data_IF_660126164658
#
_entry.id   IF_660126164658
#
_cell.length_a   1.000
_cell.length_b   1.000
_cell.length_c   1.000
_cell.angle_alpha   90.00
_cell.angle_beta   90.00
_cell.angle_gamma   90.00
#
_symmetry.space_group_name_H-M   'P 1'
#
loop_
_entity.id
_entity.type
_entity.pdbx_description
1 polymer ?
#
# COMPACT_ATOMS: atom_id res chain seq x y z
N UNK A 1 -18.92 24.18 -6.44
CA UNK A 1 -18.60 23.03 -5.97
C UNK A 1 -18.82 21.81 -6.42
N UNK A 2 -19.39 22.20 -7.89
CA UNK A 2 -19.33 20.67 -8.92
C UNK A 2 -17.76 21.07 -9.42
N UNK A 3 -17.33 22.18 -9.75
CA UNK A 3 -15.74 22.71 -10.13
C UNK A 3 -14.78 22.20 -9.41
N UNK A 4 -14.89 22.27 -8.23
CA UNK A 4 -13.84 21.85 -7.00
C UNK A 4 -13.83 20.45 -7.11
N UNK A 5 -14.97 19.79 -7.45
CA UNK A 5 -14.81 18.26 -7.41
C UNK A 5 -14.69 17.75 -8.67
N UNK A 6 -14.67 18.44 -9.93
CA UNK A 6 -14.09 17.73 -10.97
C UNK A 6 -12.57 18.46 -10.98
N UNK A 7 -12.33 19.55 -10.28
CA UNK A 7 -10.76 19.56 -10.54
C UNK A 7 -10.26 18.57 -9.49
N UNK A 8 -10.42 18.15 -8.19
CA UNK A 8 -9.75 17.35 -7.91
C UNK A 8 -9.63 16.21 -8.58
N UNK A 9 -10.36 15.50 -9.44
CA UNK A 9 -10.62 14.39 -9.75
C UNK A 9 -9.85 14.84 -11.37
N UNK A 10 -9.32 15.66 -11.56
CA UNK A 10 -8.61 15.96 -13.00
C UNK A 10 -7.34 15.93 -12.62
N UNK A 11 -7.21 16.80 -11.13
CA UNK A 11 -5.48 16.38 -10.79
C UNK A 11 -4.94 15.24 -10.00
N UNK A 12 -5.81 14.17 -10.09
CA UNK A 12 -5.44 13.04 -9.27
C UNK A 12 -5.65 12.31 -10.41
N UNK A 13 -6.60 12.59 -11.50
CA UNK A 13 -5.96 11.75 -12.81
C UNK A 13 -4.76 12.14 -13.32
N UNK A 14 -4.08 13.33 -13.58
CA UNK A 14 -3.03 13.88 -13.89
C UNK A 14 -1.90 13.70 -13.42
N UNK A 15 -1.91 13.10 -11.54
CA UNK A 15 -0.63 12.43 -11.18
C UNK A 15 -0.93 11.11 -11.16
N UNK A 16 -2.00 10.32 -11.42
CA UNK A 16 -2.12 9.22 -11.72
C UNK A 16 -1.54 8.40 -13.50
N UNK A 17 -1.73 9.76 -14.06
CA UNK A 17 -1.69 9.29 -15.71
C UNK A 17 0.10 8.76 -15.73
N UNK A 18 0.91 9.50 -15.57
CA UNK A 18 2.03 8.93 -16.13
C UNK A 18 2.80 7.98 -14.81
N UNK A 19 1.91 7.54 -14.25
CA UNK A 19 2.14 6.15 -13.92
C UNK A 19 1.87 4.76 -14.44
N UNK A 20 0.82 4.94 -15.41
CA UNK A 20 0.23 3.88 -16.33
C UNK A 20 1.25 3.34 -17.74
N UNK A 21 1.40 2.31 -17.12
CA UNK A 21 2.54 1.73 -18.77
C UNK A 21 2.28 1.79 -19.72
N UNK A 22 2.75 2.45 -20.25
CA UNK A 22 2.50 2.76 -22.06
C UNK A 22 3.69 2.00 -22.52
N UNK A 23 3.72 0.75 -22.39
CA UNK A 23 4.78 -0.27 -23.01
C UNK A 23 4.54 -0.56 -24.56
N UNK A 24 5.13 0.34 -25.15
CA UNK A 24 5.38 0.30 -26.93
C UNK A 24 6.57 0.24 -27.32
N UNK A 25 7.93 0.28 -25.88
CA UNK A 25 9.40 -0.01 -26.44
C UNK A 25 10.09 -0.32 -25.69
N UNK A 26 9.73 -1.50 -25.23
CA UNK A 26 10.69 -1.80 -24.31
C UNK A 26 10.92 -3.61 -23.70
N UNK A 27 10.56 -4.39 -24.95
CA UNK A 27 11.25 -5.64 -24.66
C UNK A 27 12.02 -6.26 -25.03
N UNK A 28 13.40 -5.28 -24.88
CA UNK A 28 14.08 -5.71 -25.76
C UNK A 28 15.78 -5.97 -24.20
N UNK A 29 15.45 -5.74 -23.52
CA UNK A 29 16.42 -5.45 -22.41
C UNK A 29 16.44 -6.88 -21.03
N UNK A 30 16.49 -7.90 -21.32
CA UNK A 30 16.76 -8.60 -20.54
C UNK A 30 18.19 -8.68 -19.41
N UNK A 31 18.07 -8.66 -18.08
CA UNK A 31 19.38 -8.63 -17.25
C UNK A 31 19.11 -9.64 -16.46
N UNK A 32 20.46 -10.15 -17.14
CA UNK A 32 20.71 -11.41 -16.06
C UNK A 32 21.17 -11.51 -15.35
N UNK A 33 20.25 -11.80 -13.81
CA UNK A 33 20.82 -11.31 -12.57
C UNK A 33 20.96 -12.77 -12.19
N UNK A 34 22.37 -13.20 -12.16
CA UNK A 34 23.10 -14.45 -11.38
C UNK A 34 23.98 -14.76 -10.91
N UNK A 35 24.68 -14.09 -9.87
CA UNK A 35 25.69 -13.83 -9.13
C UNK A 35 26.17 -14.52 -7.81
N UNK A 36 25.97 -15.53 -7.54
CA UNK A 36 26.06 -16.15 -5.94
C UNK A 36 27.02 -15.49 -5.50
N UNK A 37 26.20 -14.80 -4.29
CA UNK A 37 27.70 -14.20 -3.22
C UNK A 37 28.29 -15.41 -2.19
N UNK A 38 29.56 -15.41 -2.36
CA UNK A 38 30.35 -15.93 -0.94
C UNK A 38 30.74 -15.25 -0.42
N UNK A 39 30.84 -14.98 0.95
CA UNK A 39 31.37 -14.07 1.67
C UNK A 39 32.58 -13.10 1.45
N UNK A 40 32.35 -12.31 2.18
CA UNK A 40 34.11 -11.89 2.42
C UNK A 40 35.24 -11.09 1.40
N UNK A 41 34.62 -9.89 1.23
CA UNK A 41 35.61 -8.81 1.26
C UNK A 41 35.40 -7.57 0.73
N UNK A 42 35.80 -6.26 1.81
CA UNK A 42 34.79 -5.02 1.25
C UNK A 42 35.59 -4.60 0.03
N UNK A 43 35.17 -4.80 -1.04
CA UNK A 43 35.82 -4.13 -2.30
C UNK A 43 35.66 -2.95 -2.25
N UNK A 44 36.98 -2.39 -2.21
CA UNK A 44 37.15 -0.73 -2.34
C UNK A 44 36.78 -0.43 -3.59
N UNK A 45 35.61 0.48 -3.55
CA UNK A 45 34.71 1.04 -4.78
C UNK A 45 35.84 1.05 -6.57
N UNK A 46 35.74 0.13 -6.72
CA UNK A 46 36.36 0.20 -7.89
C UNK A 46 36.32 1.75 -9.14
N UNK A 47 37.62 2.58 -9.31
CA UNK A 47 37.54 4.15 -9.55
C UNK A 47 36.78 3.24 -11.82
N UNK A 48 36.37 2.17 -11.75
CA UNK A 48 35.93 2.05 -13.01
C UNK A 48 34.49 1.86 -12.91
N UNK A 49 33.57 2.32 -11.31
CA UNK A 49 32.23 2.31 -11.29
C UNK A 49 31.51 3.60 -11.31
N UNK A 50 32.69 4.54 -11.46
CA UNK A 50 32.58 6.42 -11.96
C UNK A 50 32.50 6.51 -12.91
N UNK A 51 32.97 5.48 -14.28
CA UNK A 51 32.84 5.61 -15.84
C UNK A 51 31.72 4.89 -16.16
N UNK A 52 30.28 4.58 -15.41
CA UNK A 52 29.45 4.46 -16.14
C UNK A 52 28.63 5.09 -17.31
N UNK A 53 28.36 5.28 -18.07
CA UNK A 53 27.22 5.57 -18.85
C UNK A 53 26.24 6.59 -18.35
N UNK A 54 26.28 7.83 -18.73
CA UNK A 54 24.99 8.48 -17.83
C UNK A 54 23.20 7.48 -18.47
N UNK A 55 23.08 6.91 -17.33
CA UNK A 55 21.94 6.25 -16.98
C UNK A 55 20.58 6.84 -16.98
N UNK A 56 19.47 7.05 -18.37
CA UNK A 56 18.57 7.40 -18.48
C UNK A 56 17.81 7.80 -16.98
N UNK A 57 17.65 8.95 -16.33
CA UNK A 57 17.14 9.11 -15.49
C UNK A 57 15.56 8.80 -15.22
N UNK A 58 14.75 8.52 -16.48
CA UNK A 58 13.81 8.34 -16.74
C UNK A 58 13.71 6.20 -16.41
N UNK A 59 14.85 5.89 -16.79
CA UNK A 59 14.63 4.32 -16.14
C UNK A 59 14.82 4.04 -14.72
N UNK A 60 15.89 4.89 -14.00
CA UNK A 60 15.56 4.74 -12.29
C UNK A 60 13.83 4.79 -12.26
N UNK A 61 13.20 5.98 -12.69
CA UNK A 61 11.94 6.52 -12.05
C UNK A 61 10.92 5.57 -12.66
N UNK A 62 10.91 5.05 -14.02
CA UNK A 62 10.17 4.03 -13.94
C UNK A 62 10.25 2.76 -13.69
N UNK A 63 11.65 2.45 -13.28
CA UNK A 63 11.89 0.95 -12.32
C UNK A 63 10.88 1.31 -11.27
N UNK A 64 11.24 2.62 -10.20
CA UNK A 64 11.31 2.86 -9.30
C UNK A 64 9.00 2.25 -9.44
N UNK A 65 8.99 3.03 -10.25
CA UNK A 65 7.11 3.31 -10.12
C UNK A 65 6.71 1.92 -10.94
N UNK A 66 7.23 1.21 -11.50
CA UNK A 66 7.02 -0.41 -11.62
C UNK A 66 6.95 -1.57 -10.07
N UNK A 67 8.68 -1.02 -9.85
CA UNK A 67 8.76 -2.12 -8.35
C UNK A 67 8.54 -1.59 -7.41
N UNK A 68 8.06 -0.77 -7.07
CA UNK A 68 7.96 -0.09 -5.82
C UNK A 68 6.95 -0.50 -5.31
N UNK A 69 6.68 -2.04 -4.29
CA UNK A 69 6.22 -2.30 -3.46
C UNK A 69 6.86 -2.35 -2.11
N UNK A 70 6.21 -1.37 -1.65
CA UNK A 70 6.76 -1.51 0.10
C UNK A 70 5.63 -1.70 0.86
N UNK A 71 5.60 -2.50 1.64
CA UNK A 71 4.71 -2.95 2.84
C UNK A 71 3.14 -2.99 3.25
N UNK A 72 2.81 -2.20 2.00
CA UNK A 72 1.36 -1.73 2.40
C UNK A 72 -0.24 -3.19 3.02
N UNK A 73 -0.22 -3.53 3.88
CA UNK A 73 -0.72 -4.53 4.30
C UNK A 73 -2.07 -4.73 3.18
N UNK A 74 -2.69 -3.73 3.19
CA UNK A 74 -4.23 -3.83 2.26
C UNK A 74 -3.32 -4.16 0.78
N UNK A 75 -2.72 -3.46 0.40
CA UNK A 75 -2.14 -3.65 -0.72
C UNK A 75 -1.64 -4.88 -1.26
N UNK A 76 -0.58 -5.32 -0.18
CA UNK A 76 -0.04 -6.87 -0.17
C UNK A 76 -1.77 -7.56 0.13
N UNK A 77 -2.48 -7.91 0.50
CA UNK A 77 -3.82 -8.94 0.78
C UNK A 77 -4.41 -8.96 -0.94
N UNK A 78 -3.90 -6.95 -1.79
CA UNK A 78 -5.00 -7.75 -2.93
C UNK A 78 -3.93 -8.23 -3.91
N UNK A 79 -2.98 -7.68 -4.15
CA UNK A 79 -2.29 -8.19 -5.03
C UNK A 79 -1.74 -9.50 -4.97
N UNK A 80 -1.68 -10.24 -4.01
CA UNK A 80 -0.96 -11.48 -3.31
C UNK A 80 -2.52 -12.66 -3.40
N UNK A 81 -3.62 -11.61 -3.45
CA UNK A 81 -4.84 -12.63 -4.09
C UNK A 81 -4.70 -12.13 -5.66
N UNK A 82 -4.44 -10.98 -6.37
CA UNK A 82 -4.50 -11.55 -7.88
C UNK A 82 -3.28 -11.97 -8.68
N UNK A 83 -2.33 -12.07 -7.82
CA UNK A 83 -0.99 -12.78 -8.56
C UNK A 83 -1.42 -14.05 -8.91
N UNK A 84 -1.08 -14.41 -10.36
CA UNK A 84 -1.22 -16.02 -10.27
C UNK A 84 -0.30 -17.23 -9.86
N UNK A 85 -0.69 -18.08 -9.22
CA UNK A 85 -0.12 -19.09 -8.29
C UNK A 85 0.68 -19.73 -8.91
N UNK A 86 0.97 -19.71 -10.45
CA UNK A 86 1.65 -20.30 -11.09
C UNK A 86 3.65 -19.58 -11.50
N UNK A 87 3.26 -18.05 -10.68
CA UNK A 87 4.12 -17.12 -10.57
C UNK A 87 5.10 -17.05 -9.45
N UNK A 88 4.96 -18.01 -8.43
CA UNK A 88 5.27 -17.72 -7.36
C UNK A 88 5.60 -19.42 -6.55
N UNK A 89 6.96 -19.82 -6.64
CA UNK A 89 6.97 -20.87 -5.96
C UNK A 89 6.34 -21.12 -4.63
N UNK A 90 6.12 -22.31 -3.94
CA UNK A 90 4.95 -22.80 -3.34
C UNK A 90 5.63 -22.17 -1.73
N UNK A 91 7.46 -21.99 -1.22
CA UNK A 91 7.54 -21.37 -0.19
C UNK A 91 7.53 -20.01 -0.02
N UNK A 92 7.01 -19.21 -0.85
CA UNK A 92 6.69 -17.91 -0.98
C UNK A 92 4.76 -17.58 -1.40
N UNK A 93 4.79 -18.39 -1.37
CA UNK A 93 2.96 -18.66 -1.15
C UNK A 93 2.81 -17.89 -0.42
N UNK A 94 1.76 -16.61 0.08
CA UNK A 94 0.59 -15.51 1.12
C UNK A 94 -0.39 -16.82 1.68
N UNK A 95 0.03 -17.22 2.73
CA UNK A 95 -1.08 -18.01 3.53
C UNK A 95 -2.65 -17.34 3.51
N UNK A 96 -2.85 -16.53 3.32
CA UNK A 96 -3.69 -15.19 2.96
C UNK A 96 -4.33 -15.16 1.43
N UNK A 97 -3.65 -15.75 0.54
CA UNK A 97 -3.99 -16.00 -0.91
C UNK A 97 -5.24 -16.68 -0.91
N UNK A 98 -5.89 -16.64 -1.32
CA UNK A 98 -7.22 -17.68 -1.09
C UNK A 98 -8.21 -17.74 -2.01
N UNK A 99 -8.17 -16.76 -3.15
CA UNK A 99 -8.83 -16.46 -4.50
C UNK A 99 -8.42 -17.61 -5.57
N UNK A 100 -9.37 -18.34 -6.00
CA UNK A 100 -9.43 -19.47 -6.80
C UNK A 100 -8.84 -18.15 -8.58
N UNK A 101 -7.77 -19.85 -9.24
CA UNK A 101 -7.28 -19.05 -10.23
C UNK A 101 -8.72 -18.29 -11.45
N UNK A 102 -9.69 -19.28 -11.31
CA UNK A 102 -10.76 -18.25 -12.12
C UNK A 102 -10.90 -17.20 -12.03
N UNK A 103 -10.98 -16.73 -10.73
CA UNK A 103 -11.57 -15.33 -10.61
C UNK A 103 -10.10 -14.37 -10.77
N UNK A 104 -9.29 -14.69 -10.39
CA UNK A 104 -7.87 -13.62 -11.07
C UNK A 104 -7.37 -13.75 -11.98
N UNK A 105 -7.92 -14.57 -12.77
CA UNK A 105 -8.18 -14.90 -14.82
C UNK A 105 -8.97 -13.75 -15.18
N UNK A 106 -10.22 -14.01 -14.46
CA UNK A 106 -11.55 -12.81 -15.02
C UNK A 106 -11.18 -11.46 -15.10
N UNK A 107 -10.73 -11.15 -13.17
CA UNK A 107 -10.42 -9.82 -13.12
C UNK A 107 -9.42 -8.86 -13.54
N UNK A 108 -8.29 -9.70 -13.62
CA UNK A 108 -6.85 -9.65 -14.64
C UNK A 108 -7.06 -9.21 -16.64
N UNK A 109 -8.05 -10.17 -16.32
CA UNK A 109 -8.83 -10.08 -17.83
C UNK A 109 -8.74 -8.79 -18.79
N UNK A 110 -9.28 -7.98 -18.14
CA UNK A 110 -9.82 -5.97 -18.31
C UNK A 110 -8.81 -5.31 -18.60
N UNK A 111 -7.58 -5.48 -17.12
CA UNK A 111 -6.47 -4.20 -17.42
C UNK A 111 -5.38 -5.03 -18.33
N UNK A 112 -4.77 -6.20 -18.13
CA UNK A 112 -4.05 -7.11 -19.73
C UNK A 112 -4.19 -6.64 -21.12
N UNK A 113 -6.19 -7.05 -21.23
CA UNK A 113 -6.49 -6.17 -22.59
C UNK A 113 -6.18 -4.84 -22.76
N UNK A 114 -6.25 -3.90 -21.94
CA UNK A 114 -6.31 -2.70 -21.79
C UNK A 114 -5.18 -2.08 -22.15
N UNK A 115 -4.18 -2.78 -20.93
CA UNK A 115 -2.56 -2.40 -20.90
C UNK A 115 -1.44 -2.79 -21.80
N UNK A 116 -1.75 -4.11 -22.03
CA UNK A 116 -0.65 -5.32 -22.60
C UNK A 116 0.45 -5.61 -21.28
N UNK A 117 0.00 -5.65 -20.10
CA UNK A 117 1.27 -5.59 -18.87
C UNK A 117 0.58 -7.29 -19.19
N UNK A 118 1.99 -7.77 -18.31
CA UNK A 118 1.88 -9.11 -18.04
C UNK A 118 1.30 -9.41 -16.37
N UNK A 119 1.07 -10.83 -16.04
CA UNK A 119 0.00 -11.04 -14.95
C UNK A 119 0.15 -9.71 -13.87
N UNK A 120 1.63 -9.78 -13.19
CA UNK A 120 1.81 -9.24 -12.34
C UNK A 120 1.99 -7.83 -12.90
N UNK A 121 1.84 -7.04 -13.43
CA UNK A 121 1.65 -5.30 -13.97
C UNK A 121 0.18 -5.38 -13.76
N UNK A 122 -0.79 -6.27 -14.50
CA UNK A 122 -1.90 -6.04 -14.38
C UNK A 122 -2.02 -6.12 -13.26
N UNK A 123 -1.79 -7.26 -12.06
CA UNK A 123 -2.48 -7.10 -11.23
C UNK A 123 -2.12 -6.40 -10.24
N UNK A 124 -0.94 -5.26 -10.19
CA UNK A 124 -0.75 -3.81 -9.35
C UNK A 124 -1.46 -2.79 -9.98
N UNK A 125 -1.51 -2.48 -11.34
CA UNK A 125 -2.93 -1.50 -12.08
C UNK A 125 -4.05 -1.88 -10.95
N UNK A 126 -4.64 -2.99 -10.96
CA UNK A 126 -6.08 -3.45 -11.18
C UNK A 126 -5.94 -2.86 -9.00
N UNK A 127 -5.05 -3.20 -8.38
CA UNK A 127 -4.35 -2.87 -7.22
C UNK A 127 -4.94 -1.16 -7.26
N UNK A 128 -3.96 -0.67 -7.87
CA UNK A 128 -3.90 0.78 -7.83
C UNK A 128 -4.93 1.40 -8.00
N UNK A 129 -6.13 1.16 -9.24
CA UNK A 129 -7.61 1.38 -9.54
C UNK A 129 -8.41 0.81 -8.05
N UNK A 130 -8.61 -0.42 -7.28
CA UNK A 130 -9.36 -0.31 -6.14
C UNK A 130 -8.90 0.80 -5.17
N UNK A 131 -7.65 0.70 -4.66
CA UNK A 131 -7.20 1.89 -3.62
C UNK A 131 -7.59 3.07 -3.71
N UNK A 132 -7.74 3.24 -4.76
CA UNK A 132 -8.12 5.09 -5.93
C UNK A 132 -8.88 5.21 -5.15
N UNK A 133 -10.04 4.22 -6.26
CA UNK A 133 -11.67 4.12 -5.49
C UNK A 133 -12.07 4.24 -4.53
N UNK A 134 -11.58 3.28 -3.51
CA UNK A 134 -11.60 3.38 -1.81
C UNK A 134 -11.38 4.42 -1.62
N UNK A 135 -10.54 4.88 -1.61
CA UNK A 135 -9.90 6.48 -1.29
C UNK A 135 -10.83 7.64 -1.50
N UNK A 136 -11.29 7.67 -2.67
CA UNK A 136 -12.13 8.59 -3.38
C UNK A 136 -13.17 8.47 -2.37
N UNK A 137 -13.71 7.74 -2.72
CA UNK A 137 -15.35 6.68 -1.79
C UNK A 137 -15.20 7.45 -0.02
N UNK A 138 -13.97 6.92 0.19
CA UNK A 138 -14.25 7.51 2.07
C UNK A 138 -13.70 9.23 1.85
N UNK A 139 -13.05 9.81 1.18
CA UNK A 139 -13.08 11.12 1.19
C UNK A 139 -14.19 11.82 0.41
N UNK A 140 -15.23 11.57 -0.65
CA UNK A 140 -16.15 11.89 -0.45
C UNK A 140 -16.85 12.01 0.57
N UNK A 141 -17.26 10.40 1.16
CA UNK A 141 -18.36 10.01 2.31
C UNK A 141 -17.58 11.27 3.91
N UNK A 142 -16.45 11.67 3.84
CA UNK A 142 -15.81 12.38 5.09
C UNK A 142 -15.97 13.88 4.42
N UNK A 143 -16.25 14.67 3.29
CA UNK A 143 -16.07 16.38 2.92
C UNK A 143 -18.07 16.12 2.76
N UNK A 144 -18.43 15.31 2.45
CA UNK A 144 -20.26 15.69 2.50
C UNK A 144 -20.65 16.30 3.27
N UNK A 145 -20.47 15.46 4.72
CA UNK A 145 -21.16 16.47 5.71
C UNK A 145 -20.35 17.38 5.59
N UNK A 146 -18.92 17.83 5.60
CA UNK A 146 -18.60 19.22 5.33
C UNK A 146 -19.61 20.56 5.04
N UNK A 147 -20.07 19.85 4.02
CA UNK A 147 -20.60 21.32 3.15
C UNK A 147 -21.77 21.94 4.08
N UNK A 148 -22.20 21.01 5.26
CA UNK A 148 -22.45 21.74 6.51
C UNK A 148 -22.28 22.33 7.43
N UNK A 149 -21.45 21.80 7.75
CA UNK A 149 -20.81 22.28 8.96
C UNK A 149 -20.06 23.81 9.11
N UNK A 150 -20.20 24.28 10.49
CA UNK A 150 -19.70 25.23 10.68
C UNK A 150 -18.44 25.35 12.24
N UNK A 151 -18.25 24.21 12.44
CA UNK A 151 -17.50 23.81 13.39
C UNK A 151 -15.98 23.27 12.77
N UNK A 152 -15.28 24.06 13.01
CA UNK A 152 -13.79 24.29 12.76
C UNK A 152 -12.71 22.80 13.19
N UNK A 153 -13.34 22.28 14.27
CA UNK A 153 -13.41 20.66 14.22
C UNK A 153 -13.45 19.61 13.47
N UNK A 154 -14.66 20.08 12.97
CA UNK A 154 -14.81 18.86 11.80
C UNK A 154 -14.29 18.79 11.09
N UNK A 155 -13.64 19.69 10.19
CA UNK A 155 -13.02 20.12 9.19
C UNK A 155 -11.36 19.87 9.14
N UNK A 156 -11.20 19.95 10.63
CA UNK A 156 -9.64 19.19 11.05
C UNK A 156 -9.63 17.63 11.20
N UNK A 157 -10.39 17.00 11.84
CA UNK A 157 -11.19 15.81 11.99
C UNK A 157 -11.20 14.59 10.47
N UNK A 158 -12.09 15.81 9.65
CA UNK A 158 -11.84 15.31 7.95
C UNK A 158 -10.43 15.47 7.73
N UNK A 159 -9.55 16.20 7.75
CA UNK A 159 -8.23 16.63 7.54
C UNK A 159 -7.46 15.17 7.57
N UNK A 160 -7.74 15.07 9.06
CA UNK A 160 -6.99 14.10 9.86
C UNK A 160 -7.18 12.56 9.03
N UNK A 161 -8.51 12.43 8.73
CA UNK A 161 -8.94 11.06 8.23
C UNK A 161 -8.26 11.11 6.51
N UNK A 162 -8.76 11.87 6.33
CA UNK A 162 -8.18 11.84 4.98
C UNK A 162 -6.69 11.46 4.78
N UNK A 163 -5.94 12.20 5.44
CA UNK A 163 -4.52 12.25 5.44
C UNK A 163 -4.33 10.25 5.91
N UNK A 164 -4.67 9.81 7.29
CA UNK A 164 -4.70 8.82 7.63
C UNK A 164 -4.70 7.80 6.84
N UNK A 165 -6.18 7.62 6.16
CA UNK A 165 -6.77 6.91 5.15
C UNK A 165 -5.95 7.05 3.49
N UNK A 166 -5.67 8.18 3.08
CA UNK A 166 -4.58 7.87 2.16
C UNK A 166 -2.99 7.39 1.87
N UNK A 167 -2.58 8.08 3.66
CA UNK A 167 -1.17 6.59 4.29
C UNK A 167 -1.74 5.42 4.55
N UNK A 168 -2.82 5.21 4.62
CA UNK A 168 -3.39 3.74 5.25
C UNK A 168 -3.69 2.86 3.62
N UNK A 169 -3.98 3.45 2.80
CA UNK A 169 -4.39 2.93 1.09
C UNK A 169 -3.24 3.53 0.00
N UNK A 170 -1.76 4.09 0.72
CA UNK A 170 -0.93 4.07 -0.27
C UNK A 170 -0.03 3.04 -0.41
N UNK A 171 0.07 2.51 -1.33
CA UNK A 171 1.33 1.49 -1.78
C UNK A 171 2.68 1.19 -1.84
N UNK A 172 2.80 2.87 -1.15
CA UNK A 172 4.22 2.78 -0.55
C UNK A 172 4.23 4.01 0.84
N UNK A 173 3.59 2.86 1.35
CA UNK A 173 3.33 3.51 3.15
C UNK A 173 4.74 3.24 3.78
N UNK A 174 5.58 4.66 4.09
CA UNK A 174 6.69 4.22 5.08
C UNK A 174 6.36 4.60 6.42
N UNK A 175 6.56 4.79 7.22
CA UNK A 175 6.52 4.96 8.82
C UNK A 175 6.66 6.65 8.75
N UNK A 176 7.40 7.17 8.44
CA UNK A 176 7.63 8.68 9.06
C UNK A 176 7.05 9.80 7.42
N UNK A 177 5.82 9.20 7.11
CA UNK A 177 4.91 9.84 6.44
C UNK A 177 3.90 10.15 7.46
N UNK A 178 3.72 9.19 8.34
CA UNK A 178 2.50 9.41 9.39
C UNK A 178 2.68 10.65 10.40
N UNK A 179 3.68 11.14 10.38
CA UNK A 179 4.24 12.47 10.77
C UNK A 179 3.14 13.57 10.15
N UNK A 180 2.98 13.80 8.94
CA UNK A 180 1.77 14.43 8.11
C UNK A 180 0.96 14.55 8.75
N UNK A 181 -0.02 13.15 9.35
CA UNK A 181 -1.34 13.29 10.23
C UNK A 181 -1.67 13.25 11.71
N UNK A 182 0.20 12.96 12.46
CA UNK A 182 0.62 13.01 13.91
C UNK A 182 -0.34 14.71 14.30
N UNK A 183 -0.11 15.58 14.10
CA UNK A 183 -0.58 17.08 14.77
C UNK A 183 -1.93 16.90 14.47
N UNK A 184 -2.52 16.34 13.85
CA UNK A 184 -4.35 16.40 13.61
C UNK A 184 -4.75 14.79 14.39
N UNK A 185 -3.71 14.49 14.84
CA UNK A 185 -4.56 12.85 15.84
C UNK A 185 -5.36 13.20 16.83
N UNK A 186 -5.26 14.50 17.47
CA UNK A 186 -6.34 14.75 18.47
C UNK A 186 -8.03 14.67 18.40
N UNK A 187 -8.01 15.29 16.68
CA UNK A 187 -9.38 15.66 16.20
C UNK A 187 -9.75 13.97 15.78
N UNK A 188 -8.84 13.01 15.75
CA UNK A 188 -9.58 11.43 15.22
C UNK A 188 -10.57 11.32 16.06
N UNK A 189 -11.17 11.56 17.32
CA UNK A 189 -12.43 11.21 17.81
C UNK A 189 -12.17 9.36 18.22
N UNK A 190 -11.16 8.58 17.80
CA UNK A 190 -11.20 7.73 18.09
C UNK A 190 -9.63 6.74 18.67
N UNK A 191 -9.38 6.60 19.68
CA UNK A 191 -8.18 5.56 20.38
C UNK A 191 -7.56 4.77 19.06
N UNK A 192 -7.97 4.38 18.27
CA UNK A 192 -7.39 3.11 17.34
C UNK A 192 -6.40 4.04 16.44
N UNK A 193 -6.77 5.06 16.47
CA UNK A 193 -5.80 6.42 15.19
C UNK A 193 -4.71 6.78 16.11
N UNK A 194 -4.82 6.75 17.54
CA UNK A 194 -3.38 7.33 18.08
C UNK A 194 -3.10 6.08 18.56
N UNK A 195 -3.13 4.68 18.84
CA UNK A 195 -2.20 3.11 18.82
C UNK A 195 -1.70 3.46 16.92
N UNK A 196 -1.77 3.58 16.31
CA UNK A 196 -1.39 3.82 14.87
C UNK A 196 0.17 4.44 14.98
N UNK A 197 0.06 5.36 15.94
CA UNK A 197 1.41 6.31 15.99
C UNK A 197 2.62 5.19 16.56
N UNK A 198 2.02 4.72 17.32
CA UNK A 198 3.08 3.34 18.45
C UNK A 198 3.31 2.12 17.06
N UNK A 199 2.43 1.63 16.50
CA UNK A 199 2.11 0.69 15.36
C UNK A 199 3.46 0.55 14.73
N UNK A 200 2.94 1.71 14.02
CA UNK A 200 3.64 2.18 12.73
C UNK A 200 5.70 2.05 12.97
N UNK A 201 5.69 1.86 14.59
CA UNK A 201 7.53 1.60 14.34
C UNK A 201 7.66 0.15 14.14
N UNK A 202 6.77 -0.81 14.56
CA UNK A 202 7.03 -1.98 13.81
C UNK A 202 7.74 -2.13 12.61
N UNK A 203 7.16 -1.31 11.77
CA UNK A 203 8.09 -1.42 10.42
C UNK A 203 9.42 -1.66 10.23
N UNK A 204 10.13 -0.81 11.60
CA UNK A 204 11.98 -1.18 11.45
C UNK A 204 12.15 -2.59 12.11
N UNK A 205 11.23 -3.35 12.60
CA UNK A 205 11.60 -4.59 12.76
C UNK A 205 11.94 -5.57 11.02
N UNK A 206 11.23 -5.22 10.33
CA UNK A 206 11.44 -5.79 9.04
C UNK A 206 12.80 -5.48 8.66
N UNK A 207 13.78 -4.29 8.67
CA UNK A 207 15.09 -4.33 8.20
C UNK A 207 15.33 -5.46 8.96
N UNK A 208 15.86 -5.55 10.62
CA UNK A 208 16.14 -6.61 11.59
C UNK A 208 16.03 -7.81 10.91
N UNK A 209 14.52 -8.20 10.41
CA UNK A 209 14.46 -9.21 10.09
C UNK A 209 15.32 -10.25 8.76
N UNK A 210 15.38 -8.98 7.83
CA UNK A 210 16.26 -9.13 6.56
C UNK A 210 17.74 -9.02 7.09
N UNK A 211 18.33 -8.93 8.47
CA UNK A 211 19.59 -8.67 8.04
C UNK A 211 20.06 -10.17 9.37
N UNK A 212 18.91 -10.50 9.79
CA UNK A 212 19.04 -11.86 10.89
C UNK A 212 18.76 -12.85 10.56
N UNK A 213 17.40 -12.35 9.23
CA UNK A 213 16.89 -14.14 9.06
C UNK A 213 17.10 -13.73 7.65
N UNK A 214 17.46 -13.63 6.41
CA UNK A 214 17.45 -13.43 5.56
C UNK A 214 17.19 -14.69 4.57
N UNK A 215 18.13 -15.88 4.90
CA UNK A 215 17.67 -16.97 4.44
C UNK A 215 16.80 -18.28 5.21
N UNK A 216 16.98 -17.78 6.69
CA UNK A 216 16.40 -18.62 7.59
C UNK A 216 15.00 -18.75 7.90
N UNK A 217 14.63 -19.58 7.99
CA UNK A 217 12.89 -19.32 8.10
C UNK A 217 12.53 -19.16 10.00
N UNK A 218 11.78 -18.08 10.39
CA UNK A 218 11.67 -17.54 11.34
C UNK A 218 10.34 -18.54 11.95
N UNK A 219 10.36 -18.61 13.40
CA UNK A 219 9.27 -19.42 14.17
C UNK A 219 9.28 -20.59 13.53
N UNK A 220 9.47 -21.35 12.71
CA UNK A 220 9.32 -22.38 11.81
C UNK A 220 8.17 -22.18 10.83
N UNK A 221 7.98 -21.43 10.50
CA UNK A 221 7.41 -21.12 9.19
C UNK A 221 8.43 -20.96 7.92
N UNK A 222 7.26 -21.50 6.70
CA UNK A 222 8.31 -21.67 5.86
C UNK A 222 8.90 -20.18 5.19
N UNK A 223 8.41 -18.97 5.86
CA UNK A 223 8.98 -17.23 5.57
C UNK A 223 10.56 -16.97 5.91
N UNK A 224 11.27 -16.71 5.50
CA UNK A 224 12.53 -16.33 5.90
C UNK A 224 12.36 -14.45 6.01
N UNK A 225 13.51 -13.82 6.27
CA UNK A 225 13.34 -12.24 6.01
C UNK A 225 12.03 -11.16 5.94
N UNK A 226 12.16 -10.42 4.68
CA UNK A 226 11.40 -9.90 4.78
C UNK A 226 10.04 -10.39 4.52
N UNK A 227 9.81 -11.46 3.82
CA UNK A 227 8.51 -12.34 3.36
C UNK A 227 7.96 -12.76 4.64
N UNK A 228 8.58 -13.28 5.95
CA UNK A 228 8.09 -13.38 7.17
C UNK A 228 7.60 -12.31 7.85
N UNK A 229 8.30 -11.07 7.43
CA UNK A 229 8.00 -9.79 8.37
C UNK A 229 6.18 -9.26 7.49
N UNK A 230 6.41 -9.65 6.03
CA UNK A 230 5.50 -8.86 4.95
C UNK A 230 4.20 -10.42 5.21
N UNK A 231 4.58 -11.20 5.53
CA UNK A 231 3.39 -12.23 5.70
C UNK A 231 2.47 -12.18 7.20
N UNK A 232 3.23 -11.90 8.42
CA UNK A 232 3.11 -12.68 9.43
C UNK A 232 3.08 -11.64 10.31
N UNK A 233 4.53 -10.76 10.30
CA UNK A 233 4.23 -9.57 11.43
C UNK A 233 3.35 -8.32 11.00
N UNK A 234 3.20 -8.06 9.41
CA UNK A 234 2.23 -6.89 9.19
C UNK A 234 0.32 -7.51 9.78
N UNK A 235 -0.01 -8.16 9.36
CA UNK A 235 -0.92 -9.05 10.48
C UNK A 235 -0.83 -8.64 11.51
N UNK A 236 -0.02 -9.36 12.13
CA UNK A 236 0.07 -8.99 13.91
C UNK A 236 -0.23 -7.75 14.31
N UNK A 237 0.66 -6.31 13.13
CA UNK A 237 0.34 -5.13 13.75
C UNK A 237 -1.10 -4.70 13.00
N UNK A 238 -1.58 -4.81 11.86
CA UNK A 238 -2.44 -4.08 11.45
C UNK A 238 -3.74 -5.26 11.69
N UNK A 239 -3.92 -6.10 11.63
CA UNK A 239 -5.13 -7.16 11.90
C UNK A 239 -5.71 -6.41 13.21
N UNK A 240 -5.18 -6.43 14.35
CA UNK A 240 -5.42 -6.21 16.11
C UNK A 240 -6.59 -4.85 15.74
N UNK A 241 -5.61 -3.97 15.28
CA UNK A 241 -5.59 -2.96 14.88
C UNK A 241 -7.24 -2.59 13.93
N UNK A 242 -7.32 -2.82 12.99
CA UNK A 242 -8.74 -3.03 12.22
C UNK A 242 -9.57 -3.53 13.00
N UNK A 243 -9.52 -4.38 13.57
CA UNK A 243 -10.59 -5.10 14.53
C UNK A 243 -11.27 -3.96 15.71
N UNK A 244 -10.19 -3.36 16.15
CA UNK A 244 -10.34 -2.26 17.14
C UNK A 244 -11.15 -0.53 16.62
N UNK A 245 -10.41 -0.96 15.51
CA UNK A 245 -11.00 0.63 14.35
C UNK A 245 -12.35 0.43 14.01
N UNK A 246 -12.90 -0.78 13.93
CA UNK A 246 -13.90 -1.01 13.43
C UNK A 246 -15.15 -1.27 14.96
N UNK A 247 -14.65 -2.21 15.79
CA UNK A 247 -15.30 -1.70 16.97
C UNK A 247 -15.72 -0.69 17.67
N UNK A 248 -14.69 -0.16 17.83
CA UNK A 248 -15.23 1.80 17.64
C UNK A 248 -16.17 2.49 17.07
N UNK A 249 -16.10 2.17 15.61
CA UNK A 249 -16.68 2.62 15.06
C UNK A 249 -18.37 2.34 15.10
N UNK A 250 -18.62 1.15 15.42
CA UNK A 250 -19.69 0.17 15.84
C UNK A 250 -20.58 0.73 16.83
N UNK A 251 -19.62 0.54 17.96
CA UNK A 251 -20.56 1.20 19.07
C UNK A 251 -20.56 2.45 19.45
N UNK A 252 -19.77 3.74 18.06
CA UNK A 252 -20.15 5.53 18.38
C UNK A 252 -21.12 4.93 17.60
N UNK A 253 -21.79 4.63 16.36
CA UNK A 253 -22.94 4.43 15.58
C UNK A 253 -24.00 3.91 16.47
N UNK A 254 -24.29 2.80 16.49
CA UNK A 254 -24.98 2.62 18.00
C UNK A 254 -25.97 3.27 19.00
N UNK A 255 -24.78 3.97 19.20
CA UNK A 255 -24.71 4.81 20.32
C UNK A 255 -25.76 6.24 19.92
N UNK A 256 -24.89 6.81 18.43
CA UNK A 256 -26.41 7.76 18.04
C UNK A 256 -26.92 7.81 17.53
N UNK A 257 -27.30 6.24 16.95
CA UNK A 257 -28.81 5.56 16.63
C UNK A 257 -30.16 5.77 18.19
N UNK A 258 -29.62 5.46 18.60
CA UNK A 258 -30.20 5.37 20.21
C UNK A 258 -30.14 6.82 20.36
N UNK A 259 -29.70 7.69 21.00
CA UNK A 259 -29.84 8.86 21.27
C UNK A 259 -31.01 9.76 20.50
N UNK A 260 -30.97 9.47 19.23
CA UNK A 260 -31.67 10.00 17.84
C UNK A 260 -33.60 9.19 18.07
N UNK A 261 -33.48 8.07 18.61
CA UNK A 261 -34.86 7.70 18.74
C UNK A 261 -35.29 8.09 20.43
N UNK A 262 -34.71 8.19 21.31
CA UNK A 262 -35.18 8.77 22.61
C UNK A 262 -35.38 10.38 22.62
N UNK A 263 -35.32 10.69 21.81
CA UNK A 263 -35.58 12.30 21.47
C UNK A 263 -37.42 12.61 20.38
N UNK A 264 -37.60 11.88 20.00
CA UNK A 264 -38.78 11.63 18.90
C UNK A 264 -39.82 10.97 19.82
#
# INVERSE_FOLDING_TARGET
>A
MLLSIATWMVLTAFLVFPMVPVDRAMAAIGVRSGGTMTGGQVTELSAETAASQPQDPSTGLTTFLRHWQMNDFICMLVVENLRPISATPPEQTAWFSVLPQTWRDRLLAVPTRWTGADSSGAAFLMMRFLTLCVFAVIGLSLLWPLRRSQVPADWFRAAFLTLAWFWLLSPTQNPWYWIWALPLVMFAGNRAWLAMSGLVMIYYLRFWFVHHWADQPVLGTGYSGAVFFDFVVTWVEFGPWFLWLGWETAVTSLRKTKNSSANV
#
